data_IF_402369206533
#
_entry.id   IF_402369206533
#
_cell.length_a   1.000
_cell.length_b   1.000
_cell.length_c   1.000
_cell.angle_alpha   90.00
_cell.angle_beta   90.00
_cell.angle_gamma   90.00
#
_symmetry.space_group_name_H-M   'P 1'
#
loop_
_entity.id
_entity.type
_entity.pdbx_description
1 polymer ?
#
# COMPACT_ATOMS: atom_id res chain seq x y z
N UNK A 1 12.70 -56.75 28.13
CA UNK A 1 11.67 -55.56 28.26
C UNK A 1 11.26 -54.93 26.91
N UNK A 2 10.47 -55.16 26.48
CA UNK A 2 9.87 -54.45 25.27
C UNK A 2 9.40 -52.87 25.60
N UNK A 3 10.38 -51.67 24.66
CA UNK A 3 10.02 -50.87 25.00
C UNK A 3 8.41 -50.41 24.26
N UNK A 4 7.54 -49.69 24.78
CA UNK A 4 6.45 -49.07 24.41
C UNK A 4 6.50 -48.13 22.74
N UNK A 5 5.75 -48.41 21.79
CA UNK A 5 5.98 -47.14 20.93
C UNK A 5 5.17 -46.13 21.00
N UNK A 6 6.08 -44.96 20.56
CA UNK A 6 5.89 -43.57 20.35
C UNK A 6 4.42 -43.22 18.99
N UNK A 7 3.47 -42.27 20.42
CA UNK A 7 2.70 -42.02 19.33
C UNK A 7 2.71 -41.31 18.72
N UNK A 8 1.96 -41.02 17.19
CA UNK A 8 2.42 -39.84 16.40
C UNK A 8 1.79 -38.77 16.84
N UNK A 9 2.45 -37.01 16.92
CA UNK A 9 1.87 -36.59 16.85
C UNK A 9 0.83 -35.67 15.65
N UNK A 10 -0.08 -35.18 15.48
CA UNK A 10 -0.63 -34.59 14.36
C UNK A 10 -0.38 -33.54 13.97
N UNK A 11 -0.28 -33.42 12.45
CA UNK A 11 -0.49 -32.31 11.76
C UNK A 11 -0.76 -31.22 12.04
N UNK A 12 -0.31 -30.38 12.09
CA UNK A 12 -1.00 -28.84 12.17
C UNK A 12 -1.62 -28.49 10.93
N UNK A 13 -2.68 -28.12 11.07
CA UNK A 13 -4.00 -27.65 10.09
C UNK A 13 -3.58 -26.47 9.46
N UNK A 14 -3.38 -26.49 7.72
CA UNK A 14 -2.81 -25.66 6.96
C UNK A 14 -3.83 -24.68 7.50
N UNK A 15 -2.90 -22.92 7.25
CA UNK A 15 -3.72 -21.77 7.89
C UNK A 15 -4.81 -21.35 6.83
N UNK A 16 -5.63 -21.14 7.30
CA UNK A 16 -7.38 -21.12 6.88
C UNK A 16 -6.77 -19.84 6.04
N UNK A 17 -7.08 -19.76 4.52
CA UNK A 17 -7.13 -19.31 3.47
C UNK A 17 -7.95 -17.65 3.84
N UNK A 18 -7.66 -16.43 4.34
CA UNK A 18 -8.39 -15.23 4.81
C UNK A 18 -8.92 -14.67 2.91
N UNK A 19 -10.47 -14.89 4.03
CA UNK A 19 -10.91 -14.46 2.27
C UNK A 19 -10.92 -13.17 1.96
N UNK A 20 -10.69 -12.80 0.87
CA UNK A 20 -10.49 -11.86 -0.18
C UNK A 20 -10.92 -10.57 0.43
N UNK A 21 -10.45 -9.53 0.86
CA UNK A 21 -10.92 -8.37 1.50
C UNK A 21 -12.11 -7.87 0.00
N UNK A 22 -13.26 -7.25 0.55
CA UNK A 22 -13.96 -6.71 -0.36
C UNK A 22 -13.68 -5.70 -0.96
N UNK A 23 -13.85 -5.82 -2.55
CA UNK A 23 -13.66 -4.66 -3.52
C UNK A 23 -14.55 -3.58 -3.11
N UNK A 24 -13.99 -2.09 -2.64
CA UNK A 24 -15.32 -1.17 -2.36
C UNK A 24 -14.00 -0.03 -1.65
N UNK A 25 -14.57 1.20 -1.70
CA UNK A 25 -14.28 2.68 -1.19
C UNK A 25 -13.84 2.23 0.13
N UNK A 26 -12.30 2.47 0.29
CA UNK A 26 -11.62 2.39 1.62
C UNK A 26 -11.44 3.31 2.20
N UNK A 27 -11.84 4.51 1.87
CA UNK A 27 -12.14 5.95 2.98
C UNK A 27 -13.10 6.04 3.89
N UNK A 28 -14.22 5.00 3.85
CA UNK A 28 -14.94 4.90 4.78
C UNK A 28 -14.53 3.86 6.38
N UNK A 29 -13.25 3.62 6.06
CA UNK A 29 -12.63 2.65 7.02
C UNK A 29 -11.30 3.34 7.29
N UNK A 30 -11.54 4.78 7.39
CA UNK A 30 -10.41 6.04 7.77
C UNK A 30 -11.07 6.57 8.93
N UNK A 31 -11.06 6.47 10.20
CA UNK A 31 -11.89 7.57 11.43
C UNK A 31 -11.40 8.85 11.26
N UNK A 32 -12.37 9.69 11.92
CA UNK A 32 -12.07 11.06 12.13
C UNK A 32 -10.72 11.20 12.71
N UNK A 33 -10.21 10.28 13.59
CA UNK A 33 -9.30 10.67 14.62
C UNK A 33 -7.95 10.39 13.50
N UNK A 34 -7.83 9.57 12.42
CA UNK A 34 -7.20 8.97 11.20
C UNK A 34 -6.61 10.25 10.87
N UNK A 35 -7.75 10.82 10.39
CA UNK A 35 -7.90 12.43 10.04
C UNK A 35 -6.88 13.17 10.40
N UNK A 36 -7.60 13.69 11.32
CA UNK A 36 -7.07 14.76 12.56
C UNK A 36 -5.61 14.60 12.60
N UNK A 37 -5.20 13.17 12.95
CA UNK A 37 -3.91 13.22 13.15
C UNK A 37 -2.53 13.16 11.85
N UNK A 38 -3.98 13.02 10.89
CA UNK A 38 -2.82 13.77 9.51
C UNK A 38 -2.60 15.18 9.07
N UNK A 39 -3.94 15.69 9.80
CA UNK A 39 -3.56 17.37 9.59
C UNK A 39 -2.63 17.66 10.76
N UNK A 40 -2.17 17.13 11.50
CA UNK A 40 -1.48 17.24 12.91
C UNK A 40 0.00 16.89 12.20
N UNK A 41 0.08 15.95 11.65
CA UNK A 41 1.62 15.33 10.72
C UNK A 41 2.25 16.70 9.66
N UNK A 42 0.74 16.91 8.94
CA UNK A 42 1.06 17.75 7.74
C UNK A 42 1.52 19.17 8.33
N UNK A 43 1.15 19.60 9.75
CA UNK A 43 1.36 21.09 9.74
C UNK A 43 3.37 20.99 10.07
N UNK A 44 3.48 19.13 10.24
CA UNK A 44 5.06 19.61 10.66
C UNK A 44 6.01 18.24 10.04
N UNK A 45 5.29 19.12 8.70
CA UNK A 45 6.35 18.51 7.37
C UNK A 45 6.13 17.21 7.13
N UNK A 46 5.30 16.13 7.88
CA UNK A 46 4.65 14.95 7.37
C UNK A 46 3.42 14.78 7.21
N UNK A 47 3.80 13.19 6.25
CA UNK A 47 1.86 12.55 6.34
C UNK A 47 1.76 11.37 7.21
N UNK A 48 0.50 11.08 7.94
CA UNK A 48 0.40 10.19 8.26
C UNK A 48 -0.58 8.92 7.40
N UNK A 49 0.96 7.76 7.06
CA UNK A 49 0.25 6.73 6.01
C UNK A 49 -1.28 6.03 6.34
N UNK A 50 -1.94 6.51 5.50
CA UNK A 50 -3.17 5.85 5.85
C UNK A 50 -3.23 4.00 5.55
N UNK A 51 -3.91 3.35 5.66
CA UNK A 51 -3.68 1.71 5.60
C UNK A 51 -5.24 1.45 5.65
N UNK A 52 -6.83 1.13 5.01
CA UNK A 52 -7.63 1.32 4.92
C UNK A 52 -7.85 -0.59 5.45
N UNK A 53 -6.59 -1.57 5.39
CA UNK A 53 -6.87 -2.41 5.72
C UNK A 53 -6.66 -2.70 7.54
N UNK A 54 -6.45 -2.09 8.42
CA UNK A 54 -6.14 -2.01 8.88
C UNK A 54 -7.33 -1.24 10.27
N UNK A 55 -7.29 -1.62 11.64
CA UNK A 55 -8.55 -0.83 12.22
C UNK A 55 -8.58 0.67 12.18
N UNK A 56 -9.84 1.55 11.86
CA UNK A 56 -9.31 2.81 11.84
C UNK A 56 -8.55 3.49 10.46
N UNK A 57 -7.81 2.59 9.79
CA UNK A 57 -7.03 3.29 8.85
C UNK A 57 -5.96 3.41 9.35
N UNK A 58 -5.46 2.99 10.67
CA UNK A 58 -3.84 3.77 11.25
C UNK A 58 -3.01 2.73 11.18
N UNK A 59 -2.35 2.84 10.41
CA UNK A 59 -0.39 1.80 10.33
C UNK A 59 0.12 2.26 11.59
N UNK A 60 0.24 3.86 11.94
CA UNK A 60 0.96 4.36 13.05
C UNK A 60 2.14 5.14 12.47
N UNK A 61 2.17 5.36 11.51
CA UNK A 61 3.81 5.75 11.00
C UNK A 61 3.17 6.83 9.91
N UNK A 62 4.58 7.66 9.91
CA UNK A 62 4.68 8.65 8.78
C UNK A 62 5.90 8.46 7.91
N UNK A 63 5.31 9.67 6.47
CA UNK A 63 6.18 10.12 6.34
C UNK A 63 6.65 11.45 5.96
N UNK A 64 8.06 11.88 5.56
CA UNK A 64 8.74 13.52 5.10
C UNK A 64 7.35 13.61 4.14
N UNK A 65 6.81 15.15 4.01
CA UNK A 65 5.57 15.72 3.33
C UNK A 65 6.34 15.90 1.74
N UNK A 66 7.44 16.20 1.56
CA UNK A 66 8.22 16.07 0.43
C UNK A 66 8.15 15.01 -0.61
N UNK A 67 8.81 13.21 0.38
CA UNK A 67 8.97 12.42 -0.04
C UNK A 67 7.61 11.80 -0.70
N UNK A 68 6.37 12.24 0.03
CA UNK A 68 5.06 11.77 0.08
C UNK A 68 4.41 12.43 -1.35
N UNK A 69 4.40 13.55 -1.45
CA UNK A 69 4.48 14.56 -2.65
C UNK A 69 4.84 14.17 -3.73
N UNK A 70 6.31 14.12 -3.33
CA UNK A 70 6.72 13.88 -4.57
C UNK A 70 6.50 12.01 -5.18
N UNK A 71 6.26 11.21 -4.31
CA UNK A 71 5.93 9.94 -5.00
C UNK A 71 3.93 9.39 -5.44
N UNK A 72 3.36 10.21 -4.32
CA UNK A 72 1.92 10.79 -4.88
C UNK A 72 1.79 11.22 -6.75
N UNK A 73 2.48 12.27 -6.62
CA UNK A 73 2.43 12.71 -8.31
C UNK A 73 2.91 12.04 -9.24
N UNK A 74 4.36 10.97 -8.53
CA UNK A 74 4.73 10.08 -9.33
C UNK A 74 3.51 8.76 -9.76
N UNK A 75 2.73 7.90 -8.56
CA UNK A 75 1.97 7.23 -8.85
C UNK A 75 0.73 7.79 -9.69
N UNK A 76 0.46 8.98 -9.37
CA UNK A 76 -0.89 9.13 -10.36
C UNK A 76 -0.35 9.70 -11.75
N UNK A 77 0.35 10.54 -11.96
CA UNK A 77 1.24 10.66 -13.21
C UNK A 77 1.20 9.51 -13.85
N UNK A 78 1.68 8.25 -13.22
CA UNK A 78 2.17 7.08 -14.28
C UNK A 78 0.37 6.41 -15.15
N UNK A 79 0.15 6.27 -13.83
CA UNK A 79 -1.54 5.58 -14.07
C UNK A 79 -2.19 6.43 -15.34
N UNK A 80 -2.12 7.90 -15.24
CA UNK A 80 -2.58 8.59 -16.55
C UNK A 80 -2.35 8.47 -17.65
N UNK A 81 -0.57 8.25 -17.69
CA UNK A 81 0.25 8.13 -19.10
C UNK A 81 0.16 6.71 -19.18
N UNK A 82 -0.22 5.72 -18.74
CA UNK A 82 0.23 4.10 -19.25
C UNK A 82 -0.50 3.57 -19.29
N UNK A 83 -1.84 3.67 -18.51
CA UNK A 83 -3.07 3.01 -18.39
C UNK A 83 -3.27 2.70 -19.39
N UNK A 84 -3.85 0.76 -19.44
CA UNK A 84 -4.30 0.40 -20.24
C UNK A 84 -5.66 1.02 -20.92
N UNK A 85 -6.91 0.46 -21.66
CA UNK A 85 -7.75 0.69 -22.19
C UNK A 85 -8.80 1.14 -21.09
N UNK A 86 -8.36 0.40 -19.70
CA UNK A 86 -9.09 0.49 -18.26
C UNK A 86 -8.78 1.40 -17.32
N UNK A 87 -7.52 2.23 -17.77
CA UNK A 87 -6.39 2.98 -17.38
C UNK A 87 -6.10 2.55 -15.94
N UNK A 88 -5.77 0.83 -16.19
CA UNK A 88 -5.05 0.43 -15.20
C UNK A 88 -3.76 0.25 -15.81
N UNK A 89 -2.75 0.05 -14.50
CA UNK A 89 -0.99 -0.15 -14.55
C UNK A 89 -0.86 -1.53 -13.57
N UNK A 90 0.27 -1.86 -13.72
CA UNK A 90 0.81 -3.10 -13.14
C UNK A 90 1.33 -2.27 -11.80
N UNK A 91 0.85 -2.25 -10.75
CA UNK A 91 2.06 -1.50 -9.70
C UNK A 91 3.54 -2.30 -9.82
N UNK A 92 3.97 -2.85 -10.27
CA UNK A 92 5.77 -2.95 -10.36
C UNK A 92 6.02 -2.36 -11.49
N UNK A 93 5.31 -2.02 -12.62
CA UNK A 93 6.01 -0.93 -13.53
C UNK A 93 5.91 0.70 -13.08
N UNK A 94 5.09 0.99 -11.84
CA UNK A 94 4.98 2.20 -10.85
C UNK A 94 6.40 2.19 -9.90
N UNK A 95 6.65 0.91 -9.37
CA UNK A 95 7.95 1.12 -8.34
C UNK A 95 8.87 1.06 -9.31
N UNK A 96 8.97 0.52 -10.21
CA UNK A 96 10.60 0.07 -11.21
C UNK A 96 10.78 1.46 -12.30
N UNK A 97 9.64 2.25 -12.18
CA UNK A 97 9.64 3.32 -12.82
C UNK A 97 10.13 4.98 -11.94
N UNK A 98 9.34 4.45 -10.57
CA UNK A 98 9.85 5.47 -9.49
C UNK A 98 11.39 5.54 -9.10
N UNK A 99 11.79 3.63 -9.24
CA UNK A 99 13.31 3.72 -8.60
C UNK A 99 14.40 3.50 -10.47
N UNK A 100 13.63 4.30 -11.27
CA UNK A 100 14.49 4.44 -12.34
C UNK A 100 14.82 5.95 -12.11
N UNK A 101 13.95 6.44 -11.79
CA UNK A 101 13.51 8.42 -12.03
C UNK A 101 14.39 8.75 -10.12
N UNK A 102 14.41 8.18 -9.30
CA UNK A 102 14.49 8.96 -7.82
C UNK A 102 15.46 8.57 -7.26
N UNK A 103 16.24 7.32 -7.64
CA UNK A 103 17.25 6.36 -6.92
C UNK A 103 18.19 6.82 -6.45
N UNK A 104 18.58 8.08 -7.22
CA UNK A 104 19.63 8.93 -7.01
C UNK A 104 19.22 10.41 -6.89
N UNK A 105 17.85 10.54 -6.45
CA UNK A 105 17.54 12.40 -5.96
C UNK A 105 17.75 12.17 -4.44
N UNK A 106 17.48 13.83 -3.99
CA UNK A 106 18.33 13.87 -2.69
C UNK A 106 17.38 13.75 -1.37
N UNK A 107 15.70 13.52 -2.25
CA UNK A 107 14.95 12.85 -1.08
C UNK A 107 15.01 11.54 -0.64
N UNK A 108 16.02 10.48 -1.22
CA UNK A 108 15.82 9.45 -1.32
C UNK A 108 17.63 9.02 -1.49
N UNK A 109 18.27 9.33 -0.17
CA UNK A 109 19.27 9.07 -0.09
C UNK A 109 20.30 7.26 -0.28
N UNK A 110 19.23 6.54 0.67
CA UNK A 110 19.46 4.93 0.51
C UNK A 110 18.54 4.68 -1.55
N UNK A 111 18.39 5.61 -1.95
CA UNK A 111 17.87 4.87 -3.03
C UNK A 111 16.48 4.06 -3.57
N UNK A 112 16.35 3.67 -2.56
CA UNK A 112 15.43 2.52 -2.55
C UNK A 112 13.76 3.07 -2.36
N UNK A 113 13.36 3.20 -3.39
CA UNK A 113 12.11 3.18 -3.69
C UNK A 113 10.80 2.40 -3.75
N UNK A 114 10.83 1.24 -3.68
CA UNK A 114 9.84 0.26 -3.10
C UNK A 114 8.98 0.32 -2.33
N UNK A 115 9.29 0.80 -1.23
CA UNK A 115 8.55 1.04 0.14
C UNK A 115 7.72 2.19 -0.31
N UNK A 116 8.28 2.98 -0.41
CA UNK A 116 8.03 4.77 -0.68
C UNK A 116 6.48 4.49 -1.20
N UNK A 117 6.78 3.55 -2.39
CA UNK A 117 5.77 3.61 -3.66
C UNK A 117 4.58 2.64 -3.04
N UNK A 118 4.87 1.80 -2.69
CA UNK A 118 3.90 0.65 -1.89
C UNK A 118 3.01 1.18 -0.46
N UNK A 119 4.11 1.96 -0.07
CA UNK A 119 2.99 2.81 1.37
C UNK A 119 2.09 3.86 0.78
N UNK A 120 2.66 4.94 -0.11
CA UNK A 120 2.23 5.67 -0.68
C UNK A 120 0.57 5.27 -1.56
N UNK A 121 0.60 4.53 -2.16
CA UNK A 121 -0.20 3.98 -2.98
C UNK A 121 -1.00 3.13 -2.05
N UNK A 122 -1.05 2.80 -0.66
CA UNK A 122 -1.78 1.80 -0.07
C UNK A 122 -2.51 3.29 1.09
N UNK A 123 -2.23 4.37 1.27
CA UNK A 123 -2.86 5.75 1.28
C UNK A 123 -3.46 6.12 0.37
N UNK A 124 -3.08 6.18 -0.65
CA UNK A 124 -4.53 6.91 -1.76
C UNK A 124 -5.18 5.61 -1.83
N UNK A 125 -5.45 4.30 -1.54
CA UNK A 125 -6.35 3.64 -1.67
C UNK A 125 -7.11 3.95 -0.82
N UNK A 126 -6.74 4.54 1.04
CA UNK A 126 -7.36 5.02 1.85
C UNK A 126 -8.27 6.21 1.53
N UNK A 127 -7.18 6.81 0.69
CA UNK A 127 -7.64 8.49 0.31
C UNK A 127 -8.53 8.36 -0.89
N UNK A 128 -9.11 7.53 -1.36
CA UNK A 128 -9.87 7.33 -2.73
C UNK A 128 -8.99 8.39 -4.15
N UNK A 129 -7.96 7.82 -4.02
CA UNK A 129 -7.07 8.54 -5.27
C UNK A 129 -6.51 7.36 -6.03
N UNK A 130 -7.18 6.01 -5.65
CA UNK A 130 -6.58 4.95 -6.44
C UNK A 130 -7.54 3.74 -5.95
N UNK A 131 -7.48 2.81 -7.08
CA UNK A 131 -8.32 1.59 -6.33
C UNK A 131 -7.26 0.19 -7.14
N UNK A 132 -7.27 -0.95 -6.42
CA UNK A 132 -6.84 -1.98 -7.11
C UNK A 132 -7.90 -2.20 -8.10
N UNK A 133 -7.48 -3.02 -9.01
CA UNK A 133 -8.31 -3.99 -10.39
C UNK A 133 -8.19 -5.42 -9.59
N UNK A 134 -9.07 -5.81 -8.97
CA UNK A 134 -9.29 -7.09 -9.02
C UNK A 134 -9.41 -8.88 -10.10
N UNK A 135 -8.81 -9.72 -9.22
CA UNK A 135 -8.61 -10.56 -10.78
C UNK A 135 -7.62 -10.49 -11.43
N UNK A 136 -6.52 -9.82 -11.31
CA UNK A 136 -5.15 -9.65 -11.65
C UNK A 136 -4.21 -10.73 -11.03
N UNK A 137 -3.52 -11.30 -12.05
CA UNK A 137 -2.37 -12.35 -11.50
C UNK A 137 -1.36 -11.52 -10.69
N UNK A 138 -1.02 -10.22 -11.82
CA UNK A 138 -0.01 -9.36 -10.90
C UNK A 138 -0.73 -8.18 -10.12
N UNK A 139 -0.34 -7.90 -9.29
CA UNK A 139 -1.35 -6.34 -8.74
C UNK A 139 -1.25 -5.19 -9.20
N UNK A 140 -2.43 -4.69 -10.55
CA UNK A 140 -3.02 -3.46 -10.76
C UNK A 140 -3.50 -2.52 -9.82
N UNK A 141 -3.50 -1.22 -10.15
CA UNK A 141 -4.10 -0.11 -9.97
C UNK A 141 -4.48 1.35 -10.74
N UNK A 142 -5.59 1.34 -10.65
CA UNK A 142 -6.14 2.64 -11.54
C UNK A 142 -6.73 3.80 -10.64
N UNK A 143 -7.22 5.21 -11.16
CA UNK A 143 -7.57 5.97 -10.68
C UNK A 143 -9.14 5.73 -9.82
N UNK A 144 -9.18 6.17 -8.70
CA UNK A 144 -10.80 5.97 -8.67
C UNK A 144 -11.42 7.35 -9.38
N UNK A 145 -12.72 6.71 -9.76
CA UNK A 145 -13.59 7.10 -10.52
C UNK A 145 -14.85 8.39 -9.79
#
# INVERSE_FOLDING_TARGET
MKRPAAKASGKPGSPKAKKPKPAGSYSRLVGAKAWAADKLARQRGRVHIFNATRPHGMDGWTMDLKQYELIRGHILKTIDQKGDAQGAVPLQLVVDSAQKRYQKHKLFPKGRLTNYVRYTKVDLEARQEVERVPGSGSQRIRRCK
#
